data_IF_822342056972
#
_entry.id   IF_822342056972
#
_cell.length_a   1.000
_cell.length_b   1.000
_cell.length_c   1.000
_cell.angle_alpha   90.00
_cell.angle_beta   90.00
_cell.angle_gamma   90.00
#
_symmetry.space_group_name_H-M   'P 1'
#
loop_
_entity.id
_entity.type
_entity.pdbx_description
1 polymer ?
#
# COMPACT_ATOMS: atom_id res chain seq x y z
N UNK A 1 -3.22 16.85 -20.33
CA UNK A 1 -4.53 16.67 -19.52
C UNK A 1 -3.79 15.41 -18.25
N UNK A 2 -3.73 16.73 -17.04
CA UNK A 2 -3.45 15.77 -15.88
C UNK A 2 -5.07 15.11 -15.17
N UNK A 3 -4.33 13.47 -14.72
CA UNK A 3 -6.44 13.13 -14.39
C UNK A 3 -6.54 13.99 -12.88
N UNK A 4 -7.99 13.73 -12.69
CA UNK A 4 -8.46 13.90 -11.69
C UNK A 4 -8.23 13.90 -10.40
N UNK A 5 -7.89 11.97 -10.07
CA UNK A 5 -7.23 11.16 -9.44
C UNK A 5 -6.32 10.19 -9.86
N UNK A 6 -6.06 9.61 -8.99
CA UNK A 6 -4.73 8.94 -9.34
C UNK A 6 -5.12 7.26 -7.99
N UNK A 7 -4.54 6.47 -8.71
CA UNK A 7 -4.77 4.95 -7.57
C UNK A 7 -2.83 4.77 -7.36
N UNK A 8 -2.96 4.49 -6.27
CA UNK A 8 -1.49 4.28 -5.63
C UNK A 8 -1.50 2.70 -5.29
N UNK A 9 -0.84 1.95 -5.62
CA UNK A 9 0.05 0.65 -5.24
C UNK A 9 1.08 0.65 -4.13
N UNK A 10 0.63 0.14 -3.19
CA UNK A 10 2.31 0.17 -1.82
C UNK A 10 1.59 -0.89 -0.94
N UNK A 11 2.91 -1.61 -0.52
CA UNK A 11 2.71 -2.21 0.03
C UNK A 11 3.18 -2.14 1.79
N UNK A 12 3.04 -2.71 2.48
CA UNK A 12 3.33 -2.78 3.85
C UNK A 12 3.99 -4.10 4.48
N UNK A 13 5.00 -4.18 5.38
CA UNK A 13 5.31 -4.94 6.05
C UNK A 13 4.74 -6.20 7.03
N UNK A 14 3.31 -5.18 7.26
CA UNK A 14 2.08 -5.87 8.23
C UNK A 14 1.02 -5.00 8.33
N UNK A 15 0.08 -6.06 8.85
CA UNK A 15 -1.40 -5.42 9.25
C UNK A 15 -1.47 -4.63 10.14
N UNK A 16 -0.49 -4.53 11.29
CA UNK A 16 -0.40 -3.22 11.59
C UNK A 16 -0.19 -2.48 11.44
N UNK A 17 1.23 -2.10 10.96
CA UNK A 17 1.56 -0.93 10.14
C UNK A 17 0.61 -0.26 9.07
N UNK A 18 0.04 -1.32 8.14
CA UNK A 18 -0.90 -1.13 7.14
C UNK A 18 -1.84 -0.20 7.84
N UNK A 19 -2.60 -0.76 8.79
CA UNK A 19 -3.76 0.08 9.09
C UNK A 19 -3.42 1.14 10.11
N UNK A 20 -2.32 1.72 10.69
CA UNK A 20 -2.13 2.33 11.29
C UNK A 20 -1.48 4.00 10.49
N UNK A 21 -1.30 3.81 9.27
CA UNK A 21 -1.17 4.45 8.26
C UNK A 21 -2.36 4.92 7.30
N UNK A 22 -3.18 3.63 6.86
CA UNK A 22 -3.97 3.61 5.93
C UNK A 22 -5.08 4.53 6.84
N UNK A 23 -5.14 4.39 8.14
CA UNK A 23 -6.22 5.20 8.98
C UNK A 23 -5.53 6.73 9.20
N UNK A 24 -4.36 6.68 9.12
CA UNK A 24 -3.98 8.49 9.32
C UNK A 24 -4.33 8.84 7.88
N UNK A 25 -4.35 8.38 6.51
CA UNK A 25 -4.64 8.76 5.36
C UNK A 25 -6.06 9.49 4.85
N UNK A 26 -6.69 8.23 6.03
CA UNK A 26 -8.34 8.61 5.69
C UNK A 26 -8.60 9.85 6.44
N UNK A 27 -7.98 9.62 7.99
CA UNK A 27 -8.53 10.95 9.15
C UNK A 27 -7.80 12.28 8.77
N UNK A 28 -6.83 12.35 7.53
CA UNK A 28 -6.36 13.45 7.24
C UNK A 28 -7.15 14.09 6.11
N UNK A 29 -7.61 12.76 5.49
CA UNK A 29 -8.40 12.94 3.96
C UNK A 29 -7.62 13.36 3.08
N UNK A 30 -6.41 12.84 3.09
CA UNK A 30 -5.15 12.18 2.35
C UNK A 30 -5.94 11.33 0.81
N UNK A 31 -6.43 10.30 1.89
CA UNK A 31 -7.41 9.86 0.38
C UNK A 31 -8.84 9.29 1.12
N UNK A 32 -9.67 9.16 -0.21
CA UNK A 32 -10.82 8.98 -0.19
C UNK A 32 -11.55 7.68 0.29
N UNK A 33 -10.34 6.62 -0.11
CA UNK A 33 -10.77 5.38 0.37
C UNK A 33 -9.73 4.71 0.30
N UNK A 34 -9.62 3.23 1.22
CA UNK A 34 -8.40 2.50 0.66
C UNK A 34 -8.95 0.96 1.22
N UNK A 35 -7.91 0.05 0.22
CA UNK A 35 -8.62 -1.11 0.33
C UNK A 35 -7.14 -2.13 1.10
N UNK A 36 -7.02 -3.39 1.57
CA UNK A 36 -5.91 -3.59 1.92
C UNK A 36 -6.33 -5.76 1.74
N UNK A 37 -4.84 -5.80 1.46
CA UNK A 37 -5.11 -7.59 1.28
C UNK A 37 -3.78 -8.02 1.73
N UNK A 38 -4.04 -9.05 2.06
CA UNK A 38 -2.61 -9.91 2.14
C UNK A 38 -2.15 -10.35 0.60
N UNK A 39 -0.79 -10.47 0.14
CA UNK A 39 0.30 -10.64 -0.65
C UNK A 39 1.32 -11.56 -0.40
N UNK A 40 2.03 -12.17 -1.32
CA UNK A 40 3.74 -12.36 -1.16
C UNK A 40 4.13 -11.39 -1.73
N UNK A 41 4.95 -10.94 -1.93
CA UNK A 41 6.10 -10.31 -3.10
C UNK A 41 7.00 -11.22 -3.28
N UNK A 42 7.93 -11.26 -4.26
CA UNK A 42 9.06 -11.45 -4.44
C UNK A 42 10.16 -11.13 -5.49
N UNK A 43 10.93 -10.32 -4.85
CA UNK A 43 11.79 -9.28 -5.83
C UNK A 43 13.92 -10.42 -5.07
N UNK A 44 14.32 -9.35 -6.11
CA UNK A 44 16.20 -9.71 -5.64
C UNK A 44 16.02 -9.02 -4.77
N UNK A 45 17.22 -8.96 -3.69
CA UNK A 45 17.56 -8.69 -2.14
C UNK A 45 18.98 -9.26 -2.11
N UNK A 46 20.22 -8.02 -2.30
CA UNK A 46 21.60 -8.52 -2.32
C UNK A 46 22.12 -9.71 -3.18
N UNK A 47 21.45 -9.70 -4.30
CA UNK A 47 21.59 -10.79 -5.20
C UNK A 47 21.24 -11.93 -5.32
N UNK A 48 19.87 -12.14 -4.25
CA UNK A 48 19.14 -13.69 -3.70
C UNK A 48 17.90 -13.28 -3.97
N UNK A 49 17.33 -13.96 -4.58
CA UNK A 49 16.02 -14.37 -4.72
C UNK A 49 14.93 -14.42 -3.10
N UNK A 50 13.81 -13.12 -2.66
CA UNK A 50 13.44 -13.33 -1.53
C UNK A 50 12.01 -13.26 -1.84
N UNK A 51 11.36 -13.65 -0.92
CA UNK A 51 10.19 -13.84 -0.78
C UNK A 51 9.57 -13.28 0.63
N UNK A 52 8.63 -12.37 0.77
CA UNK A 52 8.44 -11.53 1.77
C UNK A 52 6.43 -11.21 1.75
N UNK A 53 5.99 -12.07 3.21
CA UNK A 53 4.48 -11.60 3.29
C UNK A 53 4.70 -10.22 3.32
N UNK A 54 3.35 -9.54 2.64
CA UNK A 54 3.41 -8.50 3.12
C UNK A 54 1.80 -7.68 3.22
N UNK A 55 1.15 -7.14 3.18
CA UNK A 55 -0.22 -6.36 2.80
C UNK A 55 -0.33 -4.95 1.90
N UNK A 56 -0.76 -5.54 0.45
CA UNK A 56 -0.98 -4.49 -0.90
C UNK A 56 -2.26 -3.76 -0.30
N UNK A 57 -1.91 -2.25 -0.33
CA UNK A 57 -2.92 -1.40 -0.34
C UNK A 57 -3.19 -0.77 -1.46
N UNK A 58 -4.26 -0.54 -1.83
CA UNK A 58 -5.50 -0.16 -3.00
C UNK A 58 -5.54 1.44 -2.46
N UNK A 59 -4.83 2.81 -2.85
CA UNK A 59 -5.50 4.23 -2.29
C UNK A 59 -6.05 4.47 -3.19
N UNK A 60 -7.01 5.47 -3.18
CA UNK A 60 -7.38 6.57 -4.36
C UNK A 60 -7.69 7.56 -3.62
N UNK A 61 -6.96 8.71 -4.46
CA UNK A 61 -6.76 9.95 -4.16
C UNK A 61 -6.90 10.64 -5.23
N UNK A 62 -7.16 12.48 -5.04
CA UNK A 62 -7.05 13.11 -6.12
C UNK A 62 -5.29 13.94 -6.18
#
# INVERSE_FOLDING_TARGET
MKPEACLVLTTFPDTRTARRILDQLLTERLAACVQRLPVRSSFHWKGKLTRAAEVLAVIKTR
#
